data_IF_746235633764
#
_entry.id   IF_746235633764
#
_cell.length_a   1.000
_cell.length_b   1.000
_cell.length_c   1.000
_cell.angle_alpha   90.00
_cell.angle_beta   90.00
_cell.angle_gamma   90.00
#
_symmetry.space_group_name_H-M   'P 1'
#
loop_
_entity.id
_entity.type
_entity.pdbx_description
1 polymer ?
#
# COMPACT_ATOMS: atom_id res chain seq x y z
N UNK A 1 16.78 2.36 -7.74
CA UNK A 1 15.01 2.00 -7.76
C UNK A 1 14.50 2.94 -6.48
N UNK A 2 13.38 3.76 -7.09
CA UNK A 2 12.26 4.61 -6.02
C UNK A 2 11.33 3.83 -4.78
N UNK A 3 11.56 3.87 -3.92
CA UNK A 3 10.28 3.64 -2.94
C UNK A 3 9.58 4.58 -2.59
N UNK A 4 8.13 3.48 -3.21
CA UNK A 4 6.91 4.77 -3.04
C UNK A 4 6.65 4.83 -1.46
N UNK A 5 6.02 6.16 -0.96
CA UNK A 5 6.08 6.95 0.08
C UNK A 5 4.83 7.12 0.18
N UNK A 6 3.73 7.16 0.70
CA UNK A 6 2.66 7.52 1.23
C UNK A 6 2.26 8.78 2.56
N UNK A 7 1.95 9.57 1.93
CA UNK A 7 1.51 10.99 2.71
C UNK A 7 0.08 11.38 3.38
N UNK A 8 -0.44 12.10 4.23
CA UNK A 8 -1.66 12.51 4.46
C UNK A 8 -1.36 13.41 3.29
N UNK A 9 -2.53 13.89 2.87
CA UNK A 9 -3.14 14.58 1.92
C UNK A 9 -3.34 16.03 2.51
N UNK A 10 -2.17 16.87 2.97
CA UNK A 10 -2.25 18.56 3.55
C UNK A 10 -3.36 19.26 2.78
N UNK A 11 -4.19 19.23 1.64
CA UNK A 11 -5.20 20.09 1.46
C UNK A 11 -6.09 19.22 1.06
N UNK A 12 -6.60 17.81 1.30
CA UNK A 12 -7.37 16.98 1.02
C UNK A 12 -7.29 16.24 2.66
N UNK A 13 -8.26 16.79 4.04
CA UNK A 13 -8.41 15.51 4.61
C UNK A 13 -8.78 13.97 4.25
N UNK A 14 -8.03 13.07 4.65
CA UNK A 14 -8.67 11.59 4.50
C UNK A 14 -8.21 10.94 2.99
N UNK A 15 -7.11 12.25 2.07
CA UNK A 15 -6.70 11.47 1.28
C UNK A 15 -5.11 11.26 1.45
N UNK A 16 -4.38 10.72 0.57
CA UNK A 16 -3.13 10.60 0.29
C UNK A 16 -2.73 11.04 -0.47
N UNK A 17 -1.38 11.00 -0.74
CA UNK A 17 -0.37 11.42 -1.78
C UNK A 17 0.44 10.85 -1.87
N UNK A 18 0.78 10.10 -3.12
CA UNK A 18 2.05 9.69 -3.64
C UNK A 18 3.53 10.65 -3.60
N UNK A 19 4.35 10.33 -2.96
CA UNK A 19 5.70 10.58 -3.58
C UNK A 19 6.53 9.10 -3.47
N UNK A 20 7.97 9.49 -4.05
CA UNK A 20 9.21 8.63 -4.59
C UNK A 20 10.19 8.74 -4.05
N UNK A 21 11.00 8.02 -3.21
CA UNK A 21 12.10 8.48 -2.34
C UNK A 21 13.47 7.06 -2.95
N UNK A 22 14.67 7.60 -3.65
CA UNK A 22 15.52 6.24 -3.36
C UNK A 22 15.98 6.29 -1.81
N UNK A 23 16.63 5.50 -1.51
CA UNK A 23 17.33 4.77 -0.30
C UNK A 23 18.12 6.19 0.14
N UNK A 24 18.55 6.89 -0.69
CA UNK A 24 19.88 7.67 -0.37
C UNK A 24 18.92 9.23 0.10
N UNK A 25 18.04 9.61 -0.70
CA UNK A 25 16.98 10.77 -0.22
C UNK A 25 15.61 10.26 0.56
N UNK A 26 15.75 9.07 0.98
CA UNK A 26 14.58 8.90 1.93
C UNK A 26 14.61 10.02 3.15
N UNK A 27 13.33 10.61 3.82
CA UNK A 27 13.84 11.46 4.94
C UNK A 27 13.52 10.58 6.11
N UNK A 28 14.41 11.21 7.23
CA UNK A 28 14.93 10.78 7.89
C UNK A 28 13.56 10.87 9.29
N UNK A 29 12.29 10.75 8.61
CA UNK A 29 11.39 10.44 9.67
C UNK A 29 10.49 8.86 10.08
N UNK A 30 9.96 8.77 10.74
CA UNK A 30 9.38 7.39 11.53
C UNK A 30 7.77 7.42 10.52
N UNK A 31 8.25 6.00 10.25
CA UNK A 31 7.58 5.27 8.75
C UNK A 31 6.60 3.48 9.27
N UNK A 32 5.72 3.66 8.91
CA UNK A 32 4.94 2.49 8.88
C UNK A 32 5.53 1.96 7.63
N UNK A 33 5.55 0.30 7.47
CA UNK A 33 5.69 -0.05 6.16
C UNK A 33 4.31 -1.23 6.09
N UNK A 34 3.67 -1.11 4.63
CA UNK A 34 2.86 -1.78 3.89
C UNK A 34 3.41 -2.70 3.26
N UNK A 35 3.69 -4.24 3.52
CA UNK A 35 4.04 -5.12 2.74
C UNK A 35 3.28 -6.17 2.49
N UNK A 36 3.35 -6.78 1.00
CA UNK A 36 2.26 -7.12 0.63
C UNK A 36 3.50 -9.24 1.32
N UNK A 37 2.31 -9.85 1.47
CA UNK A 37 3.09 -11.20 2.25
C UNK A 37 2.87 -12.28 1.02
N UNK A 38 3.43 -12.26 -0.11
CA UNK A 38 3.82 -12.53 -0.43
C UNK A 38 5.45 -12.33 -1.71
N UNK A 39 5.61 -10.91 -1.29
CA UNK A 39 6.73 -10.52 -2.03
C UNK A 39 7.56 -9.93 -0.90
N UNK A 40 6.97 -9.00 0.17
CA UNK A 40 7.47 -8.54 0.84
C UNK A 40 7.86 -6.68 0.49
N UNK A 41 6.92 -6.49 -0.52
CA UNK A 41 6.74 -5.34 -1.19
C UNK A 41 6.01 -4.55 -1.03
N UNK A 42 6.19 -2.99 -1.02
CA UNK A 42 4.70 -2.20 -0.79
C UNK A 42 5.46 -1.14 -0.20
N UNK A 43 4.50 0.05 -0.17
CA UNK A 43 4.36 1.54 0.76
C UNK A 43 4.98 1.51 1.77
N UNK A 44 5.13 2.50 1.77
CA UNK A 44 5.95 3.06 3.19
C UNK A 44 5.24 4.39 3.65
N UNK A 45 4.34 4.15 4.78
CA UNK A 45 3.66 4.82 5.39
C UNK A 45 4.57 6.47 5.98
N UNK A 46 3.99 7.38 5.92
CA UNK A 46 4.64 8.60 6.71
C UNK A 46 3.76 9.55 7.48
N UNK A 47 4.54 9.91 8.39
CA UNK A 47 4.28 11.18 9.41
C UNK A 47 2.87 10.22 9.74
N UNK A 48 1.45 11.05 9.83
CA UNK A 48 0.32 10.42 10.78
C UNK A 48 0.19 9.38 10.23
N UNK A 49 0.07 8.32 8.73
CA UNK A 49 -0.18 7.00 8.43
C UNK A 49 0.89 6.27 9.54
N UNK A 50 2.08 6.15 10.12
CA UNK A 50 3.36 5.86 9.85
C UNK A 50 2.84 4.64 11.27
N UNK A 51 2.22 5.59 12.29
CA UNK A 51 1.46 4.53 13.35
C UNK A 51 -0.09 3.73 13.09
N UNK A 52 -0.35 3.72 11.79
CA UNK A 52 -1.66 3.12 11.27
C UNK A 52 -1.47 1.74 10.77
N UNK A 53 -1.82 0.81 11.55
CA UNK A 53 -2.12 -0.65 10.65
C UNK A 53 -2.87 -0.14 8.83
N UNK A 54 -2.02 -0.79 8.44
CA UNK A 54 -2.70 -0.73 7.12
C UNK A 54 -4.14 -1.46 7.16
N UNK A 55 -4.48 -1.96 7.52
CA UNK A 55 -6.10 -2.62 7.67
C UNK A 55 -6.91 -1.62 7.90
N UNK A 56 -6.47 -0.50 8.30
CA UNK A 56 -7.75 0.13 9.00
C UNK A 56 -7.75 1.80 8.30
N UNK A 57 -6.64 2.41 7.55
CA UNK A 57 -7.03 3.25 6.87
C UNK A 57 -7.11 3.52 5.88
N UNK A 58 -8.71 4.35 5.61
CA UNK A 58 -9.89 4.21 4.26
C UNK A 58 -8.89 5.10 3.15
N UNK A 59 -8.16 5.86 3.46
CA UNK A 59 -7.31 6.64 2.04
C UNK A 59 -6.31 5.85 1.71
N UNK A 60 -5.52 5.00 2.81
CA UNK A 60 -4.71 4.31 1.97
C UNK A 60 -5.24 3.13 1.58
N UNK A 61 -6.05 2.45 2.14
CA UNK A 61 -6.75 1.23 1.38
C UNK A 61 -7.17 1.84 -0.01
N UNK A 62 -8.03 2.92 0.01
CA UNK A 62 -8.45 3.19 -1.30
C UNK A 62 -7.59 3.50 -2.26
N UNK A 63 -6.14 4.35 -1.98
CA UNK A 63 -5.15 4.42 -2.70
C UNK A 63 -4.84 2.48 -2.98
N UNK A 64 -4.52 2.11 -2.36
CA UNK A 64 -4.11 0.62 -2.77
C UNK A 64 -4.89 -0.01 -3.42
N UNK A 65 -5.82 -0.04 -3.15
CA UNK A 65 -7.03 -0.75 -4.23
C UNK A 65 -6.82 -0.13 -5.35
N UNK A 66 -6.64 1.16 -5.84
CA UNK A 66 -6.85 1.85 -7.18
C UNK A 66 -5.42 1.63 -7.74
N UNK A 67 -4.40 1.06 -7.04
CA UNK A 67 -3.25 0.77 -7.81
C UNK A 67 -3.32 -0.90 -7.64
N UNK A 68 -3.93 -1.56 -7.81
CA UNK A 68 -4.27 -3.21 -7.87
C UNK A 68 -4.18 -4.08 -6.73
N UNK A 69 -3.77 -3.52 -5.32
CA UNK A 69 -4.16 -4.14 -4.24
C UNK A 69 -5.38 -5.11 -4.26
N UNK A 70 -5.52 -5.90 -3.89
CA UNK A 70 -6.59 -6.69 -3.12
C UNK A 70 -6.62 -7.22 -2.30
N UNK A 71 -7.93 -7.64 -1.33
CA UNK A 71 -7.77 -8.95 -0.46
C UNK A 71 -7.97 -10.14 -0.72
N UNK A 72 -7.00 -11.00 0.06
CA UNK A 72 -7.15 -12.36 -0.40
C UNK A 72 -7.35 -12.81 1.47
N UNK A 73 -7.79 -13.80 1.71
CA UNK A 73 -8.93 -14.70 2.74
C UNK A 73 -7.83 -15.00 3.63
N UNK A 74 -6.82 -15.45 3.08
CA UNK A 74 -5.76 -16.54 4.38
C UNK A 74 -4.64 -15.06 4.66
N UNK A 75 -4.31 -14.40 3.54
CA UNK A 75 -3.19 -13.44 3.41
C UNK A 75 -3.08 -11.84 3.98
N UNK A 76 -4.61 -11.66 4.08
CA UNK A 76 -4.59 -10.25 3.78
C UNK A 76 -4.52 -9.20 2.74
N UNK A 77 -4.20 -8.05 2.23
CA UNK A 77 -3.83 -7.53 1.66
C UNK A 77 -2.53 -7.96 0.47
N UNK A 78 -3.05 -7.99 -0.56
CA UNK A 78 -1.94 -8.50 -1.37
C UNK A 78 -1.57 -7.49 -2.58
N UNK A 79 -0.64 -7.19 -3.24
CA UNK A 79 -0.52 -6.46 -4.30
C UNK A 79 -0.67 -6.91 -5.33
N UNK A 80 -1.30 -5.92 -6.62
CA UNK A 80 -1.42 -6.43 -7.90
C UNK A 80 -0.52 -7.31 -9.04
N UNK A 81 0.59 -7.12 -8.43
CA UNK A 81 2.26 -8.37 -9.15
C UNK A 81 1.49 -9.75 -8.72
N UNK A 82 0.88 -10.04 -7.62
CA UNK A 82 0.28 -11.24 -7.55
C UNK A 82 -0.81 -11.17 -7.18
N UNK A 83 -2.17 -11.13 -8.69
CA UNK A 83 -3.22 -10.71 -8.94
C UNK A 83 -3.77 -12.35 -7.92
N UNK A 84 -5.01 -12.88 -7.59
CA UNK A 84 -5.67 -13.77 -7.48
C UNK A 84 -5.77 -14.55 -8.27
N UNK A 85 -6.03 -16.16 -8.01
CA UNK A 85 -6.04 -16.85 -8.79
C UNK A 85 -7.50 -16.54 -9.31
N UNK A 86 -7.23 -16.57 -10.98
CA UNK A 86 -8.68 -16.38 -11.81
C UNK A 86 -9.83 -17.28 -11.40
N UNK A 87 -11.04 -17.48 -10.66
CA UNK A 87 -11.78 -18.26 -10.42
C UNK A 87 -11.83 -19.48 -11.80
N UNK A 88 -11.24 -20.83 -11.19
CA UNK A 88 -11.32 -21.95 -12.04
C UNK A 88 -12.75 -21.70 -13.72
N UNK A 89 -12.11 -21.13 -14.42
CA UNK A 89 -13.49 -20.85 -15.47
C UNK A 89 -14.86 -22.05 -15.13
N UNK A 90 -15.92 -21.91 -15.47
CA UNK A 90 -16.90 -23.24 -15.89
C UNK A 90 -16.23 -23.64 -17.03
N UNK A 91 -16.09 -25.25 -17.16
CA UNK A 91 -15.80 -25.54 -18.55
C UNK A 91 -16.99 -25.50 -19.32
N UNK A 92 -17.55 -25.17 -20.38
CA UNK A 92 -18.11 -24.78 -21.21
C UNK A 92 -18.68 -26.49 -21.74
#
# INVERSE_FOLDING_TARGET
MAITWLYPDPHRPGAVIERHHCAACQPHEQVGVLECPRCGDGPMLAGALAHQAPALAGPVRAWLIEHGWHEDDERGLVCGAHPAPAPAGSPR
#
